data_IF_668584140190
#
_entry.id   IF_668584140190
#
_cell.length_a   1.000
_cell.length_b   1.000
_cell.length_c   1.000
_cell.angle_alpha   90.00
_cell.angle_beta   90.00
_cell.angle_gamma   90.00
#
_symmetry.space_group_name_H-M   'P 1'
#
loop_
_entity.id
_entity.type
_entity.pdbx_description
1 polymer ?
#
# COMPACT_ATOMS: atom_id res chain seq x y z
N UNK A 1 6.94 6.90 38.75
CA UNK A 1 6.70 6.43 37.84
C UNK A 1 5.95 7.19 36.80
N UNK A 2 6.60 7.65 35.78
CA UNK A 2 5.73 8.00 34.83
C UNK A 2 5.17 7.61 34.16
N UNK A 3 3.75 7.61 33.84
CA UNK A 3 2.98 6.96 32.96
C UNK A 3 3.06 6.36 31.19
N UNK A 4 3.61 5.64 30.82
CA UNK A 4 4.04 5.08 29.66
C UNK A 4 2.87 5.43 29.08
N UNK A 5 2.77 6.53 27.73
CA UNK A 5 1.58 7.14 27.00
C UNK A 5 1.51 5.81 26.37
N UNK A 6 -0.32 5.36 26.49
CA UNK A 6 -0.94 4.78 25.75
C UNK A 6 -0.89 5.10 24.08
N UNK A 7 -0.35 4.47 23.40
CA UNK A 7 -0.18 4.78 21.60
C UNK A 7 -1.40 4.98 21.98
N UNK A 8 -1.79 5.88 20.77
CA UNK A 8 -2.81 6.01 19.91
C UNK A 8 -2.75 5.30 18.47
N UNK A 9 -4.32 4.72 18.83
CA UNK A 9 -5.13 3.47 18.22
C UNK A 9 -4.69 4.29 16.20
N UNK A 10 -4.00 3.42 15.50
CA UNK A 10 -3.86 3.45 14.53
C UNK A 10 -4.93 3.97 13.51
N UNK A 11 -4.37 4.76 12.56
CA UNK A 11 -5.50 5.51 11.63
C UNK A 11 -6.56 4.18 10.79
N UNK A 12 -7.59 4.88 10.14
CA UNK A 12 -8.16 3.99 9.58
C UNK A 12 -7.85 3.65 8.32
N UNK A 13 -7.07 4.35 7.63
CA UNK A 13 -6.28 3.85 6.24
C UNK A 13 -4.97 3.02 6.92
N UNK A 14 -4.08 3.12 7.97
CA UNK A 14 -2.99 2.47 8.21
C UNK A 14 -2.93 0.91 7.60
N UNK A 15 -1.99 0.22 7.42
CA UNK A 15 -1.85 -0.70 6.76
C UNK A 15 -2.09 -1.95 7.49
N UNK A 16 -3.26 -2.84 7.40
CA UNK A 16 -3.35 -3.84 8.12
C UNK A 16 -2.64 -5.26 8.26
N UNK A 17 -2.12 -5.41 8.75
CA UNK A 17 -1.10 -6.79 9.13
C UNK A 17 -2.10 -8.02 9.91
N UNK A 18 -1.70 -9.60 9.10
CA UNK A 18 -2.49 -10.55 9.56
C UNK A 18 -0.54 -11.54 10.34
N UNK A 19 -0.94 -11.43 11.82
CA UNK A 19 -0.28 -11.97 12.30
C UNK A 19 -0.28 -13.57 12.58
N UNK A 20 -0.07 -14.78 11.42
CA UNK A 20 0.01 -15.79 12.26
C UNK A 20 1.18 -16.78 12.90
N UNK A 21 0.77 -17.44 13.64
CA UNK A 21 1.92 -17.91 14.51
C UNK A 21 0.65 -18.68 16.22
N UNK A 22 1.10 -20.22 16.18
CA UNK A 22 0.76 -20.98 17.08
C UNK A 22 1.16 -20.70 18.54
N UNK A 23 2.00 -20.05 19.02
CA UNK A 23 2.21 -19.13 19.92
C UNK A 23 2.05 -17.99 20.55
N UNK A 24 1.04 -17.85 21.22
CA UNK A 24 0.44 -17.03 21.67
C UNK A 24 1.09 -15.79 22.20
N UNK A 25 2.08 -16.11 23.21
CA UNK A 25 3.27 -15.03 23.29
C UNK A 25 4.04 -14.33 21.90
N UNK A 26 4.11 -14.82 21.12
CA UNK A 26 5.12 -14.12 19.59
C UNK A 26 3.75 -13.29 19.30
N UNK A 27 2.41 -13.83 18.99
CA UNK A 27 1.32 -13.01 18.83
C UNK A 27 1.04 -11.46 19.32
N UNK A 28 1.19 -12.07 20.40
CA UNK A 28 0.72 -10.59 21.99
C UNK A 28 2.23 -9.31 21.59
N UNK A 29 2.90 -9.97 21.79
CA UNK A 29 4.36 -9.15 21.75
C UNK A 29 4.19 -8.53 20.48
N UNK A 30 4.02 -9.24 18.85
CA UNK A 30 3.73 -9.04 17.90
C UNK A 30 3.20 -8.10 17.66
N UNK A 31 1.85 -8.47 17.73
CA UNK A 31 0.45 -7.24 18.05
C UNK A 31 0.72 -5.77 18.64
N UNK A 32 1.43 -5.89 19.70
CA UNK A 32 1.32 -4.85 20.23
C UNK A 32 2.72 -3.59 19.40
N UNK A 33 4.20 -4.61 19.27
CA UNK A 33 4.99 -4.26 18.63
C UNK A 33 4.81 -3.39 17.98
N UNK A 34 3.77 -4.04 16.81
CA UNK A 34 3.43 -4.28 15.27
C UNK A 34 2.05 -2.32 15.35
N UNK A 35 1.32 -2.46 15.98
CA UNK A 35 0.63 -1.72 16.57
C UNK A 35 1.41 0.10 17.31
N UNK A 36 2.34 -0.38 18.10
CA UNK A 36 3.29 0.98 18.66
C UNK A 36 4.13 1.47 16.94
N UNK A 37 4.16 0.54 16.19
CA UNK A 37 4.17 0.88 14.62
C UNK A 37 3.80 1.97 13.95
N UNK A 38 2.13 1.78 14.16
CA UNK A 38 0.99 2.68 13.61
C UNK A 38 0.66 1.41 12.96
N UNK A 39 0.26 -0.02 12.48
CA UNK A 39 -0.36 -0.93 11.84
C UNK A 39 -1.18 -1.09 12.48
N UNK A 40 -2.10 -1.73 12.05
CA UNK A 40 -3.24 -2.39 12.28
C UNK A 40 -3.46 -3.96 12.42
N UNK A 41 -3.44 -4.75 13.61
CA UNK A 41 -3.47 -5.96 13.85
C UNK A 41 -4.22 -6.92 13.98
N UNK A 42 -4.51 -7.96 12.80
CA UNK A 42 -5.10 -9.02 13.37
C UNK A 42 -4.03 -9.89 13.19
N UNK A 43 -4.81 -10.64 14.75
CA UNK A 43 -3.77 -12.20 14.58
C UNK A 43 -4.30 -13.56 14.71
N UNK A 44 -3.82 -15.07 14.04
CA UNK A 44 -4.34 -15.66 14.15
C UNK A 44 -3.89 -16.99 14.65
N UNK A 45 -4.20 -18.34 15.42
CA UNK A 45 -3.35 -19.11 15.90
C UNK A 45 -3.36 -20.21 15.17
N UNK A 46 -3.62 -20.59 14.15
CA UNK A 46 -3.69 -21.05 13.06
C UNK A 46 -3.78 -21.06 11.35
N UNK A 47 -3.01 -21.79 10.45
CA UNK A 47 -4.03 -21.69 9.35
C UNK A 47 -5.35 -21.39 8.58
N UNK A 48 -5.91 -21.95 9.78
CA UNK A 48 -7.91 -22.37 9.53
C UNK A 48 -8.41 -21.27 9.99
N UNK A 49 -7.97 -20.30 11.35
CA UNK A 49 -8.49 -19.22 11.47
C UNK A 49 -7.71 -17.96 10.88
N UNK A 50 -6.70 -17.90 10.52
CA UNK A 50 -6.27 -16.77 9.13
C UNK A 50 -7.11 -16.96 8.12
N UNK A 51 -7.16 -18.26 7.16
CA UNK A 51 -8.50 -18.60 6.04
C UNK A 51 -9.43 -17.69 6.51
N UNK A 52 -9.80 -18.05 7.40
CA UNK A 52 -11.53 -17.73 7.93
C UNK A 52 -11.50 -15.96 8.15
N UNK A 53 -10.07 -15.26 8.52
CA UNK A 53 -9.99 -13.97 8.83
C UNK A 53 -9.92 -13.37 6.86
N UNK A 54 -9.24 -14.13 6.33
CA UNK A 54 -8.75 -13.65 5.13
C UNK A 54 -10.70 -13.65 3.71
N UNK A 55 -11.40 -14.16 3.96
CA UNK A 55 -12.34 -14.67 3.58
C UNK A 55 -13.25 -13.19 3.97
N UNK A 56 -13.30 -12.49 5.36
CA UNK A 56 -14.10 -11.10 5.69
C UNK A 56 -13.14 -10.23 5.61
N UNK A 57 -12.12 -9.68 5.23
CA UNK A 57 -10.97 -8.68 5.32
C UNK A 57 -9.46 -8.87 4.53
N UNK A 58 -9.76 -7.85 4.64
CA UNK A 58 -8.41 -7.27 3.58
C UNK A 58 -7.25 -6.83 3.99
N UNK A 59 -6.16 -7.93 4.41
CA UNK A 59 -5.06 -7.48 4.39
C UNK A 59 -3.64 -7.07 3.66
N UNK A 60 -2.53 -5.99 3.57
CA UNK A 60 -1.42 -5.73 3.07
C UNK A 60 -0.35 -6.11 3.22
N UNK A 61 -0.55 -7.52 4.46
CA UNK A 61 0.47 -8.24 4.30
C UNK A 61 0.61 -9.21 5.55
N UNK A 62 1.19 -10.62 4.93
CA UNK A 62 0.90 -11.79 6.24
C UNK A 62 2.19 -11.71 6.98
N UNK A 63 2.41 -11.81 8.05
CA UNK A 63 3.55 -12.28 9.39
C UNK A 63 2.71 -13.67 9.72
N UNK A 64 3.93 -14.86 8.87
CA UNK A 64 3.37 -15.63 8.81
C UNK A 64 4.47 -16.68 9.85
N UNK A 65 4.05 -17.58 10.45
CA UNK A 65 5.22 -18.70 11.14
C UNK A 65 5.20 -19.66 10.40
N UNK A 66 6.17 -20.38 9.95
CA UNK A 66 6.71 -22.03 9.30
C UNK A 66 6.33 -22.59 9.92
N UNK A 67 6.74 -22.74 11.42
CA UNK A 67 6.29 -24.13 12.44
C UNK A 67 4.95 -24.11 13.14
N UNK A 68 4.31 -23.55 12.39
CA UNK A 68 2.21 -24.59 12.92
C UNK A 68 2.37 -25.84 13.32
N UNK A 69 1.63 -26.16 14.05
CA UNK A 69 0.93 -27.51 14.43
C UNK A 69 0.11 -27.93 13.04
N UNK A 70 -0.46 -28.80 12.40
CA UNK A 70 -0.98 -29.33 11.37
C UNK A 70 -0.62 -29.18 10.16
N UNK A 71 -1.03 -27.72 10.03
CA UNK A 71 -0.69 -27.01 8.85
C UNK A 71 0.53 -26.39 8.88
N UNK A 72 1.96 -26.41 8.31
CA UNK A 72 2.79 -25.78 7.95
C UNK A 72 2.68 -24.25 7.49
N UNK A 73 3.76 -23.63 7.57
CA UNK A 73 3.59 -21.52 6.78
C UNK A 73 3.92 -22.08 5.63
N UNK A 74 4.63 -23.72 5.26
CA UNK A 74 4.95 -22.98 3.52
C UNK A 74 3.86 -23.72 3.02
N UNK A 75 2.96 -25.03 3.74
CA UNK A 75 1.72 -25.26 2.79
C UNK A 75 0.66 -24.37 2.94
N UNK A 76 0.75 -23.49 3.73
CA UNK A 76 -0.56 -22.62 3.83
C UNK A 76 -0.15 -21.20 2.76
N UNK A 77 1.18 -20.77 3.17
CA UNK A 77 1.38 -19.64 2.16
C UNK A 77 1.42 -20.22 0.81
N UNK A 78 1.82 -21.54 0.06
CA UNK A 78 1.19 -22.16 -1.28
C UNK A 78 0.01 -21.89 -1.52
N UNK A 79 -1.29 -22.32 -0.57
CA UNK A 79 -2.28 -22.34 -0.89
C UNK A 79 -3.06 -20.98 -1.23
N UNK A 80 -2.32 -19.76 -0.29
CA UNK A 80 -2.85 -18.77 -0.68
C UNK A 80 -2.38 -18.11 -1.37
N UNK A 81 -1.40 -18.46 -2.35
CA UNK A 81 -0.89 -18.01 -3.79
C UNK A 81 -1.64 -18.38 -4.62
N UNK A 82 -2.51 -19.49 -4.69
CA UNK A 82 -3.30 -19.93 -5.53
C UNK A 82 -4.27 -18.56 -6.05
N UNK A 83 -4.59 -18.25 -5.15
CA UNK A 83 -5.95 -16.69 -4.47
C UNK A 83 -5.56 -15.63 -4.17
N UNK A 84 -4.46 -15.06 -4.03
CA UNK A 84 -4.08 -13.85 -3.14
C UNK A 84 -2.64 -14.03 -3.57
N UNK A 85 -2.31 -12.55 -4.09
CA UNK A 85 -1.36 -11.61 -3.76
C UNK A 85 -0.73 -11.13 -2.96
N UNK A 86 -1.35 -11.25 -1.73
CA UNK A 86 -0.78 -10.66 -0.40
C UNK A 86 0.68 -10.87 -0.06
N UNK A 87 1.67 -9.83 0.18
CA UNK A 87 2.42 -9.98 0.69
C UNK A 87 2.77 -10.80 1.46
N UNK A 88 3.90 -11.90 1.54
CA UNK A 88 3.83 -13.17 3.01
C UNK A 88 5.13 -12.56 3.49
N UNK A 89 5.56 -12.40 4.61
CA UNK A 89 6.93 -12.40 5.32
C UNK A 89 6.60 -13.67 6.58
N UNK A 90 7.61 -14.31 5.88
CA UNK A 90 7.71 -15.62 7.06
C UNK A 90 8.87 -15.33 8.27
N UNK A 91 8.02 -16.30 9.02
CA UNK A 91 9.39 -16.09 10.39
C UNK A 91 9.56 -17.82 10.63
N UNK A 92 10.80 -18.06 10.60
CA UNK A 92 11.85 -19.60 10.27
C UNK A 92 12.68 -19.60 11.32
N UNK A 93 12.87 -20.69 11.94
CA UNK A 93 13.98 -20.88 12.91
C UNK A 93 15.14 -20.96 12.49
N UNK A 94 16.28 -20.51 13.08
CA UNK A 94 17.32 -19.79 12.20
C UNK A 94 18.39 -21.03 11.59
N UNK A 95 18.14 -22.34 11.85
CA UNK A 95 18.97 -23.15 11.08
C UNK A 95 18.61 -23.86 9.30
N UNK A 96 17.74 -23.38 9.01
CA UNK A 96 17.05 -23.72 8.14
C UNK A 96 17.77 -23.06 6.49
N UNK A 97 19.21 -22.76 5.85
CA UNK A 97 19.07 -22.51 4.33
C UNK A 97 18.14 -23.35 3.36
N UNK A 98 18.02 -24.72 3.82
CA UNK A 98 16.73 -25.99 2.93
C UNK A 98 15.48 -24.97 3.05
N UNK A 99 15.19 -24.55 4.39
CA UNK A 99 13.70 -23.18 4.64
C UNK A 99 13.50 -21.71 3.81
N UNK A 100 15.07 -21.43 3.54
CA UNK A 100 14.88 -20.25 2.83
C UNK A 100 14.74 -20.64 1.15
N UNK A 101 15.08 -21.76 0.98
CA UNK A 101 14.88 -22.18 -0.44
C UNK A 101 13.68 -22.56 -0.84
N UNK A 102 12.89 -23.61 0.15
CA UNK A 102 11.36 -23.94 0.33
C UNK A 102 10.77 -22.74 0.22
N UNK A 103 11.15 -21.67 1.47
CA UNK A 103 10.23 -20.91 1.48
C UNK A 103 9.89 -19.67 0.49
N UNK A 104 11.27 -19.26 -0.47
CA UNK A 104 11.09 -18.81 -1.95
C UNK A 104 10.02 -19.27 -2.87
N UNK A 105 10.51 -20.92 -2.60
CA UNK A 105 9.64 -21.83 -3.72
C UNK A 105 7.96 -21.60 -3.33
N UNK A 106 7.71 -21.53 -2.14
CA UNK A 106 6.16 -21.48 -1.09
C UNK A 106 5.63 -19.84 -1.51
N UNK A 107 6.34 -19.17 -2.35
CA UNK A 107 5.82 -17.96 -2.66
C UNK A 107 6.16 -17.28 -1.45
N UNK A 108 6.70 -16.96 -0.90
CA UNK A 108 7.27 -15.60 0.46
C UNK A 108 7.99 -14.67 -0.03
N UNK A 109 7.67 -13.20 -0.05
CA UNK A 109 7.83 -11.84 -0.75
C UNK A 109 9.53 -11.81 0.69
N UNK A 110 9.67 -12.80 2.07
CA UNK A 110 10.79 -12.18 2.50
C UNK A 110 10.48 -13.37 3.56
N UNK A 111 11.65 -13.44 4.82
CA UNK A 111 11.69 -14.24 5.56
C UNK A 111 12.88 -13.75 6.77
N UNK A 112 12.45 -13.61 8.08
CA UNK A 112 13.37 -13.45 9.61
C UNK A 112 13.17 -14.63 9.82
N UNK A 113 14.21 -14.60 10.78
CA UNK A 113 15.09 -15.94 11.30
C UNK A 113 14.63 -15.96 12.99
N UNK A 114 14.05 -16.80 13.63
CA UNK A 114 14.27 -16.90 15.01
C UNK A 114 15.07 -16.87 15.58
N UNK A 115 15.77 -16.26 16.24
CA UNK A 115 14.92 -15.37 17.39
C UNK A 115 15.69 -13.64 16.58
N UNK A 116 14.36 -13.21 16.61
CA UNK A 116 14.79 -11.60 15.51
C UNK A 116 14.75 -10.30 16.69
N UNK A 117 15.26 -9.28 15.98
CA UNK A 117 15.02 -8.20 16.35
C UNK A 117 13.98 -7.06 16.05
N UNK A 118 13.06 -6.77 16.80
CA UNK A 118 11.22 -5.89 16.82
C UNK A 118 11.82 -5.02 15.68
N UNK A 119 13.13 -4.22 15.47
CA UNK A 119 13.50 -3.45 14.45
C UNK A 119 14.12 -3.63 12.98
N UNK A 120 14.23 -4.99 12.93
CA UNK A 120 14.69 -5.83 11.68
C UNK A 120 13.37 -6.37 11.44
N UNK A 121 12.41 -7.00 11.93
CA UNK A 121 11.13 -7.55 11.42
C UNK A 121 10.27 -6.14 10.89
N UNK A 122 10.28 -5.02 11.50
CA UNK A 122 9.82 -3.79 10.94
C UNK A 122 10.53 -3.04 9.98
N UNK A 123 11.28 -3.41 9.56
CA UNK A 123 12.20 -2.66 8.59
C UNK A 123 12.08 -3.37 7.38
N UNK A 124 11.66 -4.62 7.92
CA UNK A 124 11.57 -5.34 6.51
C UNK A 124 9.94 -5.70 5.65
N UNK A 125 8.88 -5.24 6.97
CA UNK A 125 7.56 -5.26 7.01
C UNK A 125 7.61 -3.87 6.13
N UNK A 126 8.23 -2.50 6.73
CA UNK A 126 7.80 -1.57 5.97
C UNK A 126 8.26 -1.35 4.27
N UNK A 127 10.23 -2.26 3.81
CA UNK A 127 10.28 -2.42 2.68
C UNK A 127 9.29 -3.64 1.89
N UNK A 128 8.44 -4.29 2.46
CA UNK A 128 7.94 -5.16 1.46
C UNK A 128 6.62 -4.49 1.30
N UNK A 129 6.28 -3.68 2.07
CA UNK A 129 4.61 -2.79 1.67
C UNK A 129 5.03 -1.89 1.03
N UNK A 130 6.29 -1.05 0.75
CA UNK A 130 6.30 -0.23 -0.04
C UNK A 130 6.92 -0.82 -1.55
N UNK A 131 6.68 -2.02 -1.80
CA UNK A 131 7.03 -3.00 -3.09
C UNK A 131 6.10 -3.06 -3.37
N UNK A 132 4.92 -3.33 -2.63
CA UNK A 132 3.13 -4.13 -2.69
C UNK A 132 2.32 -3.07 -3.36
N UNK A 133 2.69 -1.20 -2.37
CA UNK A 133 2.18 -0.45 -3.32
C UNK A 133 2.30 -0.46 -4.36
N UNK A 134 1.36 -0.29 -5.59
CA UNK A 134 1.34 0.19 -6.85
C UNK A 134 2.51 1.40 -6.58
N UNK A 135 3.69 1.17 -7.63
CA UNK A 135 4.41 2.55 -7.76
C UNK A 135 3.56 3.61 -8.15
N UNK A 136 3.84 4.23 -6.79
CA UNK A 136 3.21 5.76 -7.67
C UNK A 136 4.22 6.14 -9.14
N UNK A 137 3.38 5.86 -9.95
CA UNK A 137 4.24 5.88 -11.11
C UNK A 137 4.52 7.25 -11.25
N UNK A 138 6.25 7.41 -11.71
CA UNK A 138 6.83 8.27 -11.48
C UNK A 138 5.79 9.88 -12.05
N UNK A 139 5.99 10.35 -11.31
CA UNK A 139 4.72 11.52 -11.85
C UNK A 139 5.46 11.29 -13.56
N UNK A 140 3.87 11.19 -14.11
CA UNK A 140 3.62 10.61 -15.50
C UNK A 140 4.43 12.15 -16.55
N UNK A 141 5.06 12.07 -16.89
CA UNK A 141 6.16 12.99 -17.25
C UNK A 141 4.84 13.85 -18.03
N UNK A 142 4.35 13.22 -19.05
CA UNK A 142 3.31 13.68 -19.81
C UNK A 142 1.78 12.40 -19.69
N UNK A 143 0.35 13.66 -19.54
CA UNK A 143 -0.79 12.79 -19.81
C UNK A 143 -1.80 13.24 -21.07
N UNK A 144 -2.01 11.94 -21.92
CA UNK A 144 -2.67 12.09 -23.67
C UNK A 144 -3.72 11.86 -23.20
N UNK A 145 -4.66 12.60 -23.78
CA UNK A 145 -6.37 12.22 -23.67
C UNK A 145 -6.58 12.69 -25.43
N UNK A 146 -7.35 11.75 -25.97
CA UNK A 146 -7.73 12.24 -27.52
C UNK A 146 -6.21 12.55 -28.29
N UNK A 147 -6.26 13.31 -29.17
CA UNK A 147 -5.44 13.97 -30.45
C UNK A 147 -4.44 15.13 -29.22
N UNK A 148 -4.35 14.57 -27.71
CA UNK A 148 -3.51 15.90 -26.96
C UNK A 148 -2.80 15.05 -25.96
N UNK A 149 -1.74 15.85 -25.66
CA UNK A 149 -0.49 15.30 -24.98
C UNK A 149 -0.35 16.56 -24.28
N UNK A 150 -0.64 16.72 -22.86
CA UNK A 150 0.33 17.45 -22.10
C UNK A 150 1.16 17.14 -21.07
N UNK A 151 2.06 17.74 -21.15
CA UNK A 151 3.56 17.55 -20.63
C UNK A 151 3.55 18.35 -19.30
N UNK A 152 3.10 17.57 -17.87
CA UNK A 152 3.70 18.43 -17.06
C UNK A 152 4.35 18.94 -16.19
N UNK A 153 5.96 18.60 -16.62
CA UNK A 153 6.98 19.14 -15.88
C UNK A 153 7.09 20.79 -17.16
N UNK A 154 6.86 20.77 -17.97
CA UNK A 154 7.12 22.09 -19.10
C UNK A 154 5.62 22.58 -19.18
N UNK A 155 4.32 22.25 -18.32
CA UNK A 155 3.20 22.66 -18.35
C UNK A 155 2.36 22.80 -19.93
N UNK A 156 3.21 22.39 -20.58
CA UNK A 156 2.50 22.64 -22.47
C UNK A 156 2.10 21.54 -22.80
N UNK A 157 0.69 22.08 -23.61
CA UNK A 157 -0.30 21.59 -23.84
C UNK A 157 0.31 20.82 -25.70
N UNK A 158 0.17 20.17 -26.27
CA UNK A 158 0.44 19.57 -27.72
C UNK A 158 -0.68 18.94 -28.28
N UNK A 159 -1.01 19.00 -29.65
CA UNK A 159 -1.56 18.26 -30.55
C UNK A 159 -0.63 17.60 -31.62
N UNK A 160 -0.23 16.62 -31.47
CA UNK A 160 0.66 16.94 -32.87
C UNK A 160 1.92 17.44 -32.61
N UNK A 161 2.61 17.78 -33.60
CA UNK A 161 3.64 18.43 -33.17
C UNK A 161 3.35 20.04 -33.19
N UNK A 162 1.88 20.33 -32.97
CA UNK A 162 1.37 22.18 -32.94
C UNK A 162 1.62 21.81 -31.30
N UNK A 163 1.95 22.73 -30.13
CA UNK A 163 1.79 23.90 -29.60
C UNK A 163 0.47 24.57 -29.19
N UNK A 164 -0.40 23.95 -28.25
CA UNK A 164 -1.68 24.91 -28.04
C UNK A 164 -1.45 25.97 -26.57
N UNK A 165 -1.93 27.29 -26.28
CA UNK A 165 -1.60 27.88 -25.44
C UNK A 165 -2.54 28.12 -25.15
N UNK A 166 -2.23 27.41 -23.41
CA UNK A 166 -3.09 28.00 -22.60
C UNK A 166 -2.83 29.21 -21.40
N UNK A 167 -4.09 29.78 -21.28
CA UNK A 167 -4.06 30.30 -20.20
C UNK A 167 -3.29 30.09 -18.81
N UNK A 168 -3.10 30.71 -17.85
CA UNK A 168 -2.27 30.51 -16.29
C UNK A 168 -3.64 29.66 -15.74
N UNK A 169 -4.84 29.99 -16.06
CA UNK A 169 -5.90 29.29 -15.12
C UNK A 169 -5.63 27.80 -16.08
N UNK A 170 -6.20 27.61 -17.38
CA UNK A 170 -5.82 26.33 -17.47
C UNK A 170 -5.38 25.57 -17.29
N UNK A 171 -3.87 26.05 -17.93
CA UNK A 171 -2.56 25.47 -17.23
C UNK A 171 -2.78 24.57 -15.32
N UNK A 172 -2.89 25.89 -14.86
CA UNK A 172 -3.04 25.44 -13.48
C UNK A 172 -4.59 23.93 -13.33
N UNK A 173 -5.57 24.09 -14.09
CA UNK A 173 -6.33 23.43 -14.19
C UNK A 173 -6.15 21.91 -14.81
N UNK A 174 -5.30 22.23 -15.91
CA UNK A 174 -4.68 21.01 -16.39
C UNK A 174 -3.53 20.06 -15.67
N UNK A 175 -3.12 20.73 -14.94
CA UNK A 175 -1.71 20.15 -13.58
C UNK A 175 -2.57 19.17 -12.92
N UNK A 176 -3.98 20.12 -12.35
CA UNK A 176 -4.89 19.12 -11.31
C UNK A 176 -4.84 18.41 -11.76
N UNK A 177 -5.77 18.28 -12.88
CA UNK A 177 -6.40 17.07 -13.91
C UNK A 177 -5.39 15.87 -14.15
N UNK A 178 -4.30 16.25 -14.33
CA UNK A 178 -2.71 15.34 -15.10
C UNK A 178 -2.25 14.65 -13.89
N UNK A 179 -2.55 15.04 -12.45
CA UNK A 179 -2.08 14.49 -11.11
C UNK A 179 -2.82 12.80 -10.72
N UNK A 180 -3.44 12.88 -11.35
CA UNK A 180 -4.45 11.35 -11.14
C UNK A 180 -5.46 11.83 -12.46
N UNK A 181 -4.78 10.55 -13.19
CA UNK A 181 -4.93 10.33 -14.51
C UNK A 181 -6.30 9.52 -14.43
N UNK A 182 -7.65 9.47 -15.15
CA UNK A 182 -8.65 8.34 -14.95
C UNK A 182 -9.19 8.45 -13.29
N UNK A 183 -8.40 9.21 -12.52
CA UNK A 183 -9.81 9.56 -11.31
C UNK A 183 -10.69 10.79 -11.47
N UNK A 184 -11.81 10.94 -10.99
CA UNK A 184 -12.85 11.95 -10.60
C UNK A 184 -12.12 12.94 -9.95
N UNK A 185 -12.03 14.31 -10.75
CA UNK A 185 -11.43 15.43 -9.90
C UNK A 185 -12.64 16.10 -9.34
N UNK A 186 -12.86 16.28 -8.06
CA UNK A 186 -13.90 17.31 -7.47
C UNK A 186 -13.24 19.27 -7.95
N UNK A 187 -14.66 19.40 -7.92
CA UNK A 187 -14.87 21.00 -8.57
C UNK A 187 -14.23 21.83 -8.02
N UNK A 188 -13.97 21.77 -6.55
CA UNK A 188 -13.44 22.50 -5.85
C UNK A 188 -12.08 22.79 -5.52
N UNK A 189 -11.23 21.58 -5.97
CA UNK A 189 -9.85 21.53 -6.54
C UNK A 189 -9.59 22.10 -7.89
N UNK A 190 -10.39 21.93 -8.46
CA UNK A 190 -10.34 22.67 -10.40
C UNK A 190 -10.19 24.38 -9.85
N UNK A 191 -11.00 25.11 -8.59
CA UNK A 191 -11.25 25.85 -8.15
C UNK A 191 -10.16 27.11 -7.98
N UNK A 192 -8.74 26.44 -7.34
CA UNK A 192 -7.53 26.93 -7.31
C UNK A 192 -8.15 28.02 -5.67
N UNK A 193 -6.74 28.67 -5.28
CA UNK A 193 -6.89 29.96 -4.11
C UNK A 193 -7.55 30.57 -4.37
N UNK A 194 -7.95 30.98 -4.98
CA UNK A 194 -8.60 32.29 -6.17
C UNK A 194 -10.04 32.31 -4.47
N UNK A 195 -10.30 33.45 -3.83
CA UNK A 195 -11.33 33.46 -2.81
C UNK A 195 -12.76 33.29 -3.60
N UNK A 196 -13.47 32.89 -3.28
CA UNK A 196 -15.05 33.02 -3.37
C UNK A 196 -15.11 32.46 -5.33
N UNK A 197 -14.46 31.54 -5.63
CA UNK A 197 -14.96 31.55 -7.16
C UNK A 197 -16.28 30.92 -7.41
N UNK A 198 -17.01 31.98 -8.33
CA UNK A 198 -18.22 30.65 -8.65
C UNK A 198 -18.26 29.47 -9.51
N UNK A 199 -18.60 28.67 -8.79
CA UNK A 199 -18.70 27.09 -9.26
C UNK A 199 -19.14 27.53 -10.82
N UNK A 200 -19.74 28.30 -11.50
CA UNK A 200 -19.96 28.22 -12.56
C UNK A 200 -19.05 29.46 -13.90
N UNK A 201 -17.85 29.72 -12.93
CA UNK A 201 -16.69 29.93 -13.72
C UNK A 201 -15.78 28.56 -13.71
N UNK A 202 -15.53 28.06 -13.28
CA UNK A 202 -15.09 26.40 -13.32
C UNK A 202 -15.58 25.75 -14.61
N UNK A 203 -17.21 25.86 -14.71
CA UNK A 203 -17.81 24.95 -15.61
C UNK A 203 -17.58 25.61 -17.26
N UNK A 204 -17.35 27.12 -17.35
CA UNK A 204 -17.25 27.42 -17.97
C UNK A 204 -15.90 26.82 -18.76
N UNK A 205 -14.73 27.51 -18.04
CA UNK A 205 -13.31 26.97 -18.24
C UNK A 205 -13.20 25.12 -18.68
N UNK A 206 -13.47 24.72 -18.10
CA UNK A 206 -13.89 22.95 -18.24
C UNK A 206 -14.60 22.82 -19.91
N UNK A 207 -15.73 23.28 -20.28
CA UNK A 207 -16.16 23.80 -21.33
C UNK A 207 -14.98 24.22 -22.58
N UNK A 208 -14.14 24.94 -22.10
CA UNK A 208 -13.36 25.56 -23.13
C UNK A 208 -12.13 24.45 -23.32
N UNK A 209 -11.61 23.48 -22.28
CA UNK A 209 -10.92 22.37 -22.49
C UNK A 209 -11.27 21.32 -23.27
N UNK A 210 -13.02 21.28 -23.42
CA UNK A 210 -13.58 20.29 -24.03
C UNK A 210 -13.06 20.35 -25.55
#
# INVERSE_FOLDING_TARGET
MAAVPTPLPPADDAPHLLVVDDDRRIRDLLSRFLTTEGYRISTAESAAEARAKLSGLSFDLIVLDVMMPGETGFEFARSIRETSSVPILMLTARDAAESRITGLEAGADDYVAKPFEPRELSLRIASILKRARPAVAPPAESVRFGPFVFHIGRTELRKGDEIIRLTDREREMMQVLAATPGETVPRMALAGNADAVNERAVDVQVNRLR
#
